data_IF_887833199114
#
_entry.id   IF_887833199114
#
_cell.length_a   1.000
_cell.length_b   1.000
_cell.length_c   1.000
_cell.angle_alpha   90.00
_cell.angle_beta   90.00
_cell.angle_gamma   90.00
#
_symmetry.space_group_name_H-M   'P 1'
#
loop_
_entity.id
_entity.type
_entity.pdbx_description
1 polymer ?
#
# COMPACT_ATOMS: atom_id res chain seq x y z
N UNK A 1 -44.53 33.65 1.20
CA UNK A 1 -44.38 32.85 0.01
C UNK A 1 -43.10 32.41 -0.46
N UNK A 2 -43.04 31.40 0.02
CA UNK A 2 -41.74 30.64 0.72
C UNK A 2 -41.36 29.83 -0.70
N UNK A 3 -40.54 30.24 -1.40
CA UNK A 3 -40.07 29.06 -2.33
C UNK A 3 -38.56 28.41 -2.26
N UNK A 4 -39.08 26.89 -1.63
CA UNK A 4 -38.01 25.52 -1.04
C UNK A 4 -37.70 25.55 -2.66
N UNK A 5 -35.96 26.09 -2.36
CA UNK A 5 -35.44 25.11 -3.55
C UNK A 5 -35.14 24.12 -3.26
N UNK A 6 -35.63 22.82 -4.12
CA UNK A 6 -35.51 21.65 -4.39
C UNK A 6 -34.05 21.44 -5.57
N UNK A 7 -32.95 20.62 -4.60
CA UNK A 7 -32.05 19.98 -5.39
C UNK A 7 -32.06 19.09 -5.72
N UNK A 8 -31.62 18.48 -7.21
CA UNK A 8 -32.32 17.73 -7.84
C UNK A 8 -30.84 16.23 -6.70
N UNK A 9 -31.54 15.21 -6.11
CA UNK A 9 -31.12 13.90 -5.91
C UNK A 9 -30.40 13.33 -6.61
N UNK A 10 -29.27 13.63 -6.95
CA UNK A 10 -28.24 12.85 -8.05
C UNK A 10 -28.41 10.96 -7.65
N UNK A 11 -29.55 10.51 -8.48
CA UNK A 11 -29.19 9.11 -8.33
C UNK A 11 -28.36 8.52 -9.00
N UNK A 12 -27.50 8.10 -8.22
CA UNK A 12 -26.18 7.20 -8.68
C UNK A 12 -26.96 5.76 -9.30
N UNK A 13 -27.03 5.80 -10.33
CA UNK A 13 -27.17 4.22 -10.72
C UNK A 13 -25.80 3.41 -11.14
N UNK A 14 -25.93 2.78 -9.72
CA UNK A 14 -24.68 1.78 -9.27
C UNK A 14 -25.17 0.30 -10.76
N UNK A 15 -24.84 0.17 -11.56
CA UNK A 15 -24.76 -0.98 -12.28
C UNK A 15 -24.21 -2.18 -11.28
N UNK A 16 -24.77 -2.65 -10.66
CA UNK A 16 -24.64 -4.21 -10.62
C UNK A 16 -24.03 -5.26 -11.14
N UNK A 17 -22.86 -5.03 -11.38
CA UNK A 17 -21.93 -5.97 -12.21
C UNK A 17 -21.81 -7.12 -11.29
N UNK A 18 -22.15 -8.49 -11.50
CA UNK A 18 -21.96 -9.62 -11.32
C UNK A 18 -20.84 -10.15 -10.83
N UNK A 19 -20.16 -10.41 -9.96
CA UNK A 19 -18.76 -11.09 -9.61
C UNK A 19 -18.19 -12.46 -10.42
N UNK A 20 -18.07 -11.86 -11.65
CA UNK A 20 -17.41 -13.04 -12.39
C UNK A 20 -15.65 -12.84 -12.25
N UNK A 21 -14.37 -13.71 -12.44
CA UNK A 21 -13.47 -13.92 -11.97
C UNK A 21 -13.35 -13.15 -13.23
N UNK A 22 -12.27 -12.04 -13.04
CA UNK A 22 -11.50 -11.13 -14.07
C UNK A 22 -10.84 -12.42 -15.09
N UNK A 23 -11.42 -11.99 -16.74
CA UNK A 23 -10.73 -12.78 -17.79
C UNK A 23 -8.69 -12.50 -17.65
N UNK A 24 -8.31 -13.70 -17.37
CA UNK A 24 -7.13 -13.54 -17.26
C UNK A 24 -6.78 -11.71 -18.94
N UNK A 25 -6.40 -10.90 -18.64
CA UNK A 25 -5.91 -10.10 -19.31
C UNK A 25 -4.76 -10.63 -20.04
N UNK A 26 -5.02 -10.28 -21.64
CA UNK A 26 -3.45 -10.90 -22.32
C UNK A 26 -2.76 -9.43 -22.28
N UNK A 27 -1.34 -9.77 -22.36
CA UNK A 27 -0.29 -9.01 -22.17
C UNK A 27 -0.19 -8.12 -23.85
N UNK A 28 -0.64 -6.43 -23.43
CA UNK A 28 -0.41 -5.86 -25.08
C UNK A 28 1.19 -5.41 -25.32
N UNK A 29 1.30 -5.16 -26.28
CA UNK A 29 3.01 -4.29 -26.43
C UNK A 29 2.75 -2.81 -25.33
N UNK A 30 4.11 -2.48 -24.98
CA UNK A 30 4.06 -1.28 -24.08
C UNK A 30 3.52 -2.10 -22.40
N UNK A 31 3.28 -3.33 -22.18
CA UNK A 31 2.68 -3.16 -20.91
C UNK A 31 4.10 -3.98 -20.47
N UNK A 32 4.52 -3.34 -19.07
CA UNK A 32 5.55 -4.04 -18.09
C UNK A 32 5.09 -5.39 -17.51
N UNK A 33 6.85 -5.75 -17.04
CA UNK A 33 6.56 -7.21 -16.25
C UNK A 33 5.66 -7.34 -15.16
N UNK A 34 5.80 -6.10 -14.40
CA UNK A 34 4.76 -6.14 -13.15
C UNK A 34 3.62 -5.08 -13.50
N UNK A 35 2.96 -4.88 -14.70
CA UNK A 35 1.47 -3.88 -14.99
C UNK A 35 1.91 -3.95 -16.09
N UNK A 36 0.10 -3.45 -16.28
CA UNK A 36 -1.00 -3.44 -17.51
C UNK A 36 -0.65 -2.01 -17.77
N UNK A 37 -0.27 -1.67 -19.02
CA UNK A 37 -0.18 -0.13 -19.31
C UNK A 37 -1.84 0.55 -19.25
N UNK A 38 -2.12 1.43 -18.63
CA UNK A 38 -3.62 2.27 -18.64
C UNK A 38 -3.96 3.13 -19.77
N UNK A 39 -4.79 2.35 -21.37
CA UNK A 39 -5.02 3.58 -22.29
C UNK A 39 -6.41 4.21 -21.90
N UNK A 40 -7.09 3.88 -21.66
CA UNK A 40 -8.76 4.50 -21.18
C UNK A 40 -8.65 5.76 -20.57
N UNK A 41 -7.55 6.27 -19.98
CA UNK A 41 -7.59 7.25 -19.06
C UNK A 41 -8.25 8.70 -19.47
N UNK A 42 -8.76 9.37 -18.62
CA UNK A 42 -9.37 10.54 -18.81
C UNK A 42 -7.71 11.84 -19.32
N UNK A 43 -7.95 12.53 -20.58
CA UNK A 43 -7.03 13.22 -20.87
C UNK A 43 -6.24 14.21 -19.68
N UNK A 44 -6.39 14.95 -18.90
CA UNK A 44 -5.48 15.15 -18.03
C UNK A 44 -4.90 13.82 -16.53
N UNK A 45 -5.60 12.83 -16.79
CA UNK A 45 -4.27 12.01 -15.75
C UNK A 45 -3.32 11.27 -17.07
N UNK A 46 -3.34 11.46 -18.51
CA UNK A 46 -2.44 11.36 -19.29
C UNK A 46 -1.24 12.33 -19.48
N UNK A 47 -1.87 13.78 -18.79
CA UNK A 47 -0.53 15.06 -19.25
C UNK A 47 0.02 15.19 -17.77
N UNK A 48 -0.62 14.89 -16.49
CA UNK A 48 -0.40 15.12 -15.19
C UNK A 48 1.70 14.63 -14.92
N UNK A 49 1.44 13.22 -15.68
CA UNK A 49 2.70 12.84 -15.48
C UNK A 49 3.98 13.64 -16.17
N UNK A 50 3.85 14.26 -17.30
CA UNK A 50 4.77 15.75 -18.11
C UNK A 50 4.34 17.12 -16.96
N UNK A 51 3.43 17.06 -16.28
CA UNK A 51 3.51 18.63 -15.43
C UNK A 51 4.48 18.09 -14.22
N UNK A 52 3.93 17.17 -13.43
CA UNK A 52 4.66 16.66 -12.21
C UNK A 52 5.82 15.48 -13.03
N UNK A 53 7.11 15.54 -13.46
CA UNK A 53 7.55 14.34 -13.82
C UNK A 53 7.92 13.92 -12.29
N UNK A 54 8.14 13.99 -11.32
CA UNK A 54 9.23 13.38 -10.22
C UNK A 54 7.85 12.98 -9.24
N UNK A 55 8.17 12.05 -8.71
CA UNK A 55 7.52 11.27 -7.50
C UNK A 55 7.48 12.19 -6.20
N UNK A 56 8.53 12.72 -5.88
CA UNK A 56 8.61 13.10 -5.21
C UNK A 56 7.81 14.56 -4.89
N UNK A 57 8.28 15.23 -6.37
CA UNK A 57 7.44 16.46 -6.71
C UNK A 57 5.61 16.35 -6.40
N UNK A 58 4.58 15.18 -7.10
CA UNK A 58 3.56 14.45 -6.92
C UNK A 58 3.23 14.07 -5.97
N UNK A 59 3.78 14.14 -4.70
CA UNK A 59 3.34 13.67 -3.17
C UNK A 59 2.61 14.27 -2.32
N UNK A 60 1.30 13.65 -2.29
CA UNK A 60 -0.16 14.16 -1.08
C UNK A 60 0.58 13.57 0.18
N UNK A 61 0.24 14.53 1.10
CA UNK A 61 0.40 13.92 2.53
C UNK A 61 -0.51 13.92 3.35
N UNK A 62 -1.17 12.74 3.88
CA UNK A 62 -2.04 12.17 4.80
C UNK A 62 -1.68 12.27 6.12
N UNK A 63 -2.83 12.64 7.10
CA UNK A 63 -2.50 12.54 8.30
C UNK A 63 -3.96 11.84 9.34
N UNK A 64 -4.13 11.07 9.54
CA UNK A 64 -5.14 10.83 10.49
C UNK A 64 -4.66 9.68 11.80
N UNK A 65 -5.66 9.46 12.39
CA UNK A 65 -5.91 8.71 13.81
C UNK A 65 -7.01 7.68 14.04
N UNK A 66 -7.14 6.46 14.47
CA UNK A 66 -7.90 5.60 14.52
C UNK A 66 -8.22 4.94 15.78
N UNK A 67 -9.28 4.55 16.51
CA UNK A 67 -9.41 4.16 17.70
C UNK A 67 -9.45 2.78 17.57
N UNK A 68 -8.35 2.07 18.94
CA UNK A 68 -7.68 1.28 18.30
C UNK A 68 -8.85 -0.06 19.55
N UNK A 69 -10.13 -0.32 20.40
CA UNK A 69 -10.98 -0.78 20.52
C UNK A 69 -11.22 -2.16 19.91
N UNK A 70 -11.47 -1.88 18.85
CA UNK A 70 -12.37 -2.84 18.11
C UNK A 70 -11.02 -3.72 16.81
N UNK A 71 -10.14 -2.79 16.95
CA UNK A 71 -8.40 -3.82 16.21
C UNK A 71 -8.52 -4.09 17.75
N UNK A 72 -8.05 -4.14 18.74
CA UNK A 72 -7.73 -5.21 19.85
C UNK A 72 -8.56 -6.29 20.12
N UNK A 73 -9.62 -6.00 20.00
CA UNK A 73 -10.49 -7.32 20.09
C UNK A 73 -10.56 -7.66 19.45
N UNK A 74 -10.81 -7.83 17.99
CA UNK A 74 -10.18 -8.87 16.53
C UNK A 74 -9.19 -9.03 16.98
N UNK A 75 -7.75 -8.68 17.18
CA UNK A 75 -6.63 -9.14 17.14
C UNK A 75 -6.55 -10.41 18.33
N UNK A 76 -7.45 -10.30 19.35
CA UNK A 76 -7.68 -10.71 20.21
C UNK A 76 -8.13 -12.11 20.03
N UNK A 77 -9.01 -11.86 19.56
CA UNK A 77 -10.03 -13.03 18.82
C UNK A 77 -9.15 -13.94 17.95
N UNK A 78 -8.71 -13.58 16.57
CA UNK A 78 -7.82 -14.29 16.38
C UNK A 78 -6.86 -14.94 16.23
N UNK A 79 -5.78 -14.37 17.98
CA UNK A 79 -4.69 -15.14 18.72
C UNK A 79 -5.58 -16.09 19.20
N UNK A 80 -6.74 -15.81 19.86
CA UNK A 80 -7.40 -17.04 20.65
C UNK A 80 -8.04 -18.13 19.42
N UNK A 81 -7.80 -17.74 18.23
CA UNK A 81 -8.46 -18.80 17.00
C UNK A 81 -7.20 -19.37 16.68
N UNK A 82 -5.93 -19.58 17.22
CA UNK A 82 -4.50 -19.88 16.80
C UNK A 82 -3.52 -18.84 16.05
N UNK A 83 -3.78 -17.72 15.99
CA UNK A 83 -3.28 -16.74 14.70
C UNK A 83 -1.78 -16.45 15.82
N UNK A 84 -0.92 -17.42 16.12
CA UNK A 84 0.06 -16.27 17.14
C UNK A 84 0.54 -15.57 16.31
N UNK A 85 0.62 -14.14 17.41
CA UNK A 85 1.12 -12.71 16.50
C UNK A 85 0.44 -12.52 15.47
N UNK A 86 -0.78 -12.65 15.47
CA UNK A 86 -1.04 -11.59 14.37
C UNK A 86 -1.97 -10.18 15.54
N UNK A 87 -1.50 -8.78 14.84
CA UNK A 87 -1.39 -7.70 14.97
C UNK A 87 -1.88 -6.76 14.28
N UNK A 88 -1.35 -5.45 14.58
CA UNK A 88 -2.23 -4.20 14.18
C UNK A 88 -1.54 -4.18 12.79
N UNK A 89 -0.34 -4.14 12.40
CA UNK A 89 -0.24 -4.55 11.21
C UNK A 89 -0.58 -5.74 9.58
N UNK A 90 -1.42 -6.38 10.51
CA UNK A 90 -1.95 -7.80 9.35
C UNK A 90 -3.17 -7.18 9.30
N UNK A 91 -3.89 -6.62 9.94
CA UNK A 91 -5.02 -5.71 9.93
C UNK A 91 -5.14 -4.43 9.10
N UNK A 92 -3.81 -3.85 8.92
CA UNK A 92 -3.89 -2.60 8.13
C UNK A 92 -3.20 -2.56 6.56
N UNK A 93 -2.34 -4.10 7.17
CA UNK A 93 -2.57 -4.66 5.07
C UNK A 93 -3.82 -5.69 4.45
N UNK A 94 -4.30 -6.13 5.45
CA UNK A 94 -5.73 -6.78 5.08
C UNK A 94 -6.92 -5.94 4.64
N UNK A 95 -6.49 -4.49 5.26
CA UNK A 95 -7.69 -3.27 5.11
C UNK A 95 -7.44 -3.01 3.65
N UNK A 96 -5.59 -2.54 3.58
CA UNK A 96 -5.25 -2.35 2.28
C UNK A 96 -5.74 -2.82 1.04
N UNK A 97 -5.60 -4.32 1.28
CA UNK A 97 -5.95 -5.59 0.10
C UNK A 97 -7.35 -5.54 -0.42
N UNK A 98 -8.09 -5.35 1.22
CA UNK A 98 -9.36 -5.05 0.52
C UNK A 98 -9.85 -3.19 -0.05
N UNK A 99 -9.05 -2.40 0.55
CA UNK A 99 -9.51 -1.26 -0.57
C UNK A 99 -9.01 -1.22 -1.74
N UNK A 100 -8.30 -1.83 -2.29
CA UNK A 100 -7.50 -1.81 -3.65
C UNK A 100 -8.62 -3.02 -4.50
N UNK A 101 -9.46 -4.34 -3.61
CA UNK A 101 -10.49 -4.76 -4.33
C UNK A 101 -11.60 -4.11 -4.30
N UNK A 102 -12.07 -2.59 -3.67
CA UNK A 102 -13.31 -1.54 -3.93
C UNK A 102 -12.45 -0.31 -4.77
N UNK A 103 -11.51 -0.30 -5.13
CA UNK A 103 -10.45 0.87 -5.33
C UNK A 103 -9.64 0.72 -6.24
N UNK A 104 -9.77 -0.01 -7.59
CA UNK A 104 -8.49 -0.37 -8.27
C UNK A 104 -7.79 0.30 -8.39
N UNK A 105 -7.93 1.87 -8.83
CA UNK A 105 -7.16 2.66 -8.87
C UNK A 105 -6.02 2.86 -7.83
N UNK A 106 -6.09 2.82 -6.83
CA UNK A 106 -5.27 2.93 -5.68
C UNK A 106 -3.93 1.73 -5.98
N UNK A 107 -4.64 0.62 -6.65
CA UNK A 107 -3.19 0.06 -7.22
C UNK A 107 -2.17 0.23 -8.78
N UNK A 108 -2.69 1.68 -8.89
CA UNK A 108 -1.68 2.06 -10.40
C UNK A 108 -0.32 2.57 -9.82
N UNK A 109 0.77 2.53 -10.81
CA UNK A 109 1.92 3.31 -10.35
C UNK A 109 2.06 4.21 -11.70
N UNK A 110 3.43 4.69 -11.47
CA UNK A 110 3.83 5.41 -12.94
C UNK A 110 5.23 5.06 -13.01
N UNK A 111 5.60 4.41 -14.45
CA UNK A 111 6.96 4.51 -15.08
C UNK A 111 7.00 5.09 -16.39
N UNK A 112 7.60 6.08 -16.64
CA UNK A 112 7.73 6.70 -17.63
C UNK A 112 6.80 7.96 -18.01
N UNK A 113 6.40 8.43 -17.88
CA UNK A 113 5.19 9.37 -17.68
C UNK A 113 3.79 8.88 -18.24
N UNK A 114 3.74 7.39 -17.67
CA UNK A 114 2.77 6.67 -18.17
C UNK A 114 2.18 6.10 -16.66
N UNK A 115 0.79 6.00 -16.94
CA UNK A 115 0.03 5.28 -16.25
C UNK A 115 0.22 3.50 -16.41
N UNK A 116 -0.11 3.06 -15.12
CA UNK A 116 0.00 1.51 -15.51
C UNK A 116 -0.98 1.00 -14.00
N UNK A 117 -1.93 -0.22 -14.18
CA UNK A 117 -2.21 -0.99 -13.25
C UNK A 117 -1.16 -2.15 -12.80
N UNK A 118 -1.55 -2.50 -11.34
CA UNK A 118 -0.85 -3.66 -11.30
C UNK A 118 -1.52 -5.22 -11.12
N UNK A 119 -2.73 -4.35 -11.90
CA UNK A 119 -4.07 -5.47 -11.45
C UNK A 119 -4.57 -6.38 -10.38
N UNK A 120 -4.85 -7.59 -10.48
CA UNK A 120 -5.06 -8.66 -9.31
C UNK A 120 -4.14 -8.34 -8.42
N UNK A 121 -2.12 -8.28 -8.59
CA UNK A 121 -1.72 -8.51 -7.66
C UNK A 121 -0.87 -7.46 -6.93
N UNK A 122 -0.79 -7.35 -5.93
CA UNK A 122 -1.03 -6.20 -4.79
C UNK A 122 0.55 -6.75 -3.92
N UNK A 123 1.18 -5.33 -4.46
CA UNK A 123 2.87 -5.90 -3.95
C UNK A 123 3.50 -4.96 -2.82
N UNK A 124 3.26 -5.66 -1.24
CA UNK A 124 3.13 -4.87 0.00
C UNK A 124 4.84 -4.89 0.26
N UNK A 125 5.83 -3.67 0.30
CA UNK A 125 7.37 -3.84 0.92
C UNK A 125 7.08 -3.58 2.42
N UNK A 126 7.92 -4.31 2.93
CA UNK A 126 8.03 -4.12 4.63
C UNK A 126 9.19 -4.04 5.20
N UNK A 127 9.60 -3.31 5.87
CA UNK A 127 11.00 -3.23 6.44
C UNK A 127 10.81 -3.97 7.84
N UNK A 128 11.35 -4.83 8.07
CA UNK A 128 11.82 -5.90 9.18
C UNK A 128 13.18 -5.45 9.63
N UNK A 129 13.45 -5.36 11.00
CA UNK A 129 14.96 -5.70 11.83
C UNK A 129 14.69 -6.88 12.54
N UNK A 130 15.77 -7.91 12.15
CA UNK A 130 15.86 -9.08 12.35
C UNK A 130 16.05 -9.33 13.85
N UNK A 131 16.61 -8.09 14.55
CA UNK A 131 17.03 -7.84 16.26
C UNK A 131 16.78 -6.53 16.59
N UNK A 132 16.60 -6.35 17.83
CA UNK A 132 15.96 -4.58 18.02
C UNK A 132 17.29 -4.08 18.50
N UNK A 133 18.31 -4.36 17.95
CA UNK A 133 19.54 -3.25 18.32
C UNK A 133 19.99 -2.32 16.86
N UNK A 134 21.02 -1.60 17.60
CA UNK A 134 20.93 -0.44 16.40
C UNK A 134 21.96 -0.89 15.46
N UNK A 135 22.78 -2.30 15.33
CA UNK A 135 23.79 -2.87 14.68
C UNK A 135 23.20 -3.80 13.87
N UNK A 136 21.76 -3.94 14.22
CA UNK A 136 20.68 -5.07 13.07
C UNK A 136 20.35 -4.42 11.90
N UNK A 137 20.93 -5.22 11.00
CA UNK A 137 20.49 -4.87 9.58
C UNK A 137 19.08 -4.77 9.43
N UNK A 138 18.48 -4.23 8.63
CA UNK A 138 17.44 -3.92 8.49
C UNK A 138 17.37 -4.93 6.74
N UNK A 139 15.98 -5.64 6.98
CA UNK A 139 15.78 -6.28 6.00
C UNK A 139 14.47 -5.98 5.27
N UNK A 140 14.00 -5.94 3.62
CA UNK A 140 12.85 -6.02 2.96
C UNK A 140 12.35 -7.40 2.51
N UNK A 141 11.45 -7.02 3.10
CA UNK A 141 10.19 -8.46 2.49
C UNK A 141 9.55 -8.12 1.87
N UNK A 142 9.46 -8.71 0.30
CA UNK A 142 8.14 -8.05 -0.60
C UNK A 142 7.08 -9.79 -0.53
N UNK A 143 5.98 -8.75 -0.27
CA UNK A 143 4.59 -9.73 -0.18
C UNK A 143 3.65 -9.91 -1.38
N UNK A 144 3.03 -10.59 -1.81
CA UNK A 144 2.23 -10.62 -2.58
C UNK A 144 0.73 -10.89 -2.10
N UNK A 145 -0.40 -10.37 -3.22
CA UNK A 145 -1.33 -9.95 -2.14
C UNK A 145 -2.27 -10.44 -3.71
N UNK A 146 -3.56 -10.91 -3.29
CA UNK A 146 -4.48 -10.85 -4.27
C UNK A 146 -6.17 -10.18 -3.68
N UNK A 147 -6.64 -9.05 -4.53
CA UNK A 147 -8.15 -8.83 -4.02
C UNK A 147 -9.04 -9.57 -3.24
N UNK A 148 -8.67 -10.61 -3.35
CA UNK A 148 -9.78 -11.55 -2.02
C UNK A 148 -9.26 -12.19 -1.13
N UNK A 149 -7.80 -11.63 -1.27
CA UNK A 149 -7.46 -12.74 0.60
C UNK A 149 -8.24 -11.74 1.61
N UNK A 150 -8.52 -12.55 2.68
CA UNK A 150 -8.75 -12.69 3.94
C UNK A 150 -7.69 -12.10 5.00
N UNK A 151 -8.02 -11.15 6.07
CA UNK A 151 -7.24 -11.28 6.63
C UNK A 151 -6.39 -12.38 7.53
N UNK A 152 -7.07 -13.43 7.28
CA UNK A 152 -6.10 -14.99 7.29
C UNK A 152 -5.12 -15.47 6.51
N UNK A 153 -5.46 -15.16 5.13
CA UNK A 153 -4.68 -15.09 3.93
C UNK A 153 -3.55 -14.33 4.28
N UNK A 154 -3.44 -13.15 4.57
CA UNK A 154 -2.72 -12.19 4.78
C UNK A 154 -1.64 -12.51 5.89
N UNK A 155 -2.34 -13.12 7.40
CA UNK A 155 -1.60 -13.28 8.45
C UNK A 155 -0.47 -14.37 7.47
N UNK A 156 -1.28 -15.69 6.87
CA UNK A 156 -0.28 -16.98 6.54
C UNK A 156 0.97 -16.62 5.39
N UNK A 157 0.71 -15.41 4.81
CA UNK A 157 1.30 -14.82 3.66
C UNK A 157 2.34 -14.39 4.53
N UNK A 158 2.05 -13.72 5.27
CA UNK A 158 3.38 -12.86 6.34
C UNK A 158 4.04 -14.07 6.96
N UNK A 159 3.33 -14.58 7.18
CA UNK A 159 3.94 -15.49 8.51
C UNK A 159 5.32 -16.32 7.85
N UNK A 160 4.36 -17.34 7.16
CA UNK A 160 5.54 -18.09 5.68
C UNK A 160 6.56 -17.13 5.65
N UNK A 161 6.78 -16.06 5.05
CA UNK A 161 8.15 -15.39 4.44
C UNK A 161 8.77 -14.79 5.55
N UNK A 162 7.99 -14.22 6.88
CA UNK A 162 9.17 -14.13 7.90
C UNK A 162 9.77 -15.38 8.50
N UNK A 163 9.21 -16.50 8.58
CA UNK A 163 9.56 -17.85 8.91
C UNK A 163 10.89 -18.06 7.92
N UNK A 164 10.25 -18.13 6.74
CA UNK A 164 11.56 -18.47 5.12
C UNK A 164 13.09 -17.67 5.52
N UNK A 165 12.22 -16.60 5.58
CA UNK A 165 13.55 -15.38 5.61
C UNK A 165 14.84 -15.18 7.34
N UNK A 166 13.85 -15.99 8.15
CA UNK A 166 14.60 -16.14 9.57
C UNK A 166 15.36 -17.87 9.29
N UNK A 167 14.81 -18.66 8.31
CA UNK A 167 15.88 -19.69 8.27
C UNK A 167 17.19 -19.64 6.83
N UNK A 168 17.08 -18.74 6.40
CA UNK A 168 17.35 -18.58 5.01
C UNK A 168 18.70 -17.41 5.63
N UNK A 169 19.99 -17.82 5.29
CA UNK A 169 21.32 -17.40 5.70
C UNK A 169 21.25 -15.83 5.83
N UNK A 170 22.13 -14.87 6.43
CA UNK A 170 22.32 -13.93 6.60
C UNK A 170 22.10 -13.01 5.71
N UNK A 171 22.62 -13.08 4.53
CA UNK A 171 22.38 -12.39 3.31
C UNK A 171 21.38 -12.36 2.64
N UNK A 172 20.52 -11.82 2.48
CA UNK A 172 19.44 -11.54 1.55
C UNK A 172 20.08 -11.45 0.11
N UNK A 173 19.34 -11.78 -1.10
CA UNK A 173 20.08 -11.54 -2.36
C UNK A 173 19.86 -9.64 -2.31
N UNK A 174 19.10 -9.32 -2.10
CA UNK A 174 19.48 -7.91 -1.62
C UNK A 174 21.18 -7.17 -1.19
N UNK A 175 20.81 -7.68 0.22
CA UNK A 175 22.24 -7.50 0.93
C UNK A 175 22.92 -7.93 0.50
N UNK A 176 23.55 -9.11 -0.17
CA UNK A 176 24.16 -9.43 -1.14
C UNK A 176 24.63 -8.64 -2.35
N UNK A 177 23.57 -8.32 -2.87
CA UNK A 177 23.90 -7.64 -4.04
C UNK A 177 24.66 -6.03 -3.70
N UNK A 178 23.89 -5.48 -2.62
CA UNK A 178 24.22 -4.19 -2.25
C UNK A 178 26.01 -4.25 -1.63
N UNK A 179 26.02 -5.03 -0.86
CA UNK A 179 27.96 -5.62 -0.48
C UNK A 179 28.42 -5.47 -1.68
N UNK A 180 27.95 -6.18 -2.75
CA UNK A 180 29.11 -5.92 -4.05
C UNK A 180 28.86 -4.35 -4.63
N UNK A 181 27.79 -3.19 -4.14
CA UNK A 181 28.12 -1.89 -4.86
C UNK A 181 29.35 -1.25 -3.91
N UNK A 182 30.02 -2.42 -2.64
CA UNK A 182 30.93 -1.40 -1.84
C UNK A 182 32.20 -0.87 -2.50
N UNK A 183 32.32 -2.35 -3.59
CA UNK A 183 33.66 -2.35 -4.49
C UNK A 183 33.83 -1.46 -5.64
N UNK A 184 32.38 -0.89 -6.05
CA UNK A 184 32.05 -0.63 -7.29
C UNK A 184 32.52 0.92 -7.32
N UNK A 185 33.72 1.43 -7.67
CA UNK A 185 33.96 3.03 -7.83
C UNK A 185 32.21 3.93 -8.25
N UNK A 186 32.21 4.72 -7.61
CA UNK A 186 31.26 5.91 -7.26
C UNK A 186 30.35 6.24 -8.76
N UNK A 187 31.58 6.79 -9.54
CA UNK A 187 31.25 7.08 -11.08
C UNK A 187 30.52 5.87 -11.82
N UNK A 188 30.60 4.59 -11.55
CA UNK A 188 30.61 3.40 -12.39
C UNK A 188 29.61 3.30 -12.02
N UNK A 189 28.80 3.50 -10.04
CA UNK A 189 27.91 2.81 -9.56
C UNK A 189 26.67 3.91 -10.04
N UNK A 190 27.21 5.41 -10.08
CA UNK A 190 26.19 6.06 -10.67
C UNK A 190 25.70 6.03 -12.12
N UNK A 191 26.86 5.55 -12.99
CA UNK A 191 26.17 5.54 -14.08
C UNK A 191 25.04 3.97 -14.42
N UNK A 192 25.49 3.03 -13.41
CA UNK A 192 24.81 2.19 -13.60
C UNK A 192 23.07 2.44 -13.04
N UNK A 193 23.30 2.80 -11.97
CA UNK A 193 21.98 3.54 -11.39
C UNK A 193 20.89 4.32 -12.76
N UNK A 194 21.86 5.52 -13.19
CA UNK A 194 21.18 5.99 -14.03
C UNK A 194 20.79 4.51 -15.52
N UNK A 195 21.42 3.65 -16.14
CA UNK A 195 21.02 2.57 -16.25
C UNK A 195 19.86 1.80 -16.17
N UNK A 196 20.18 1.63 -15.18
CA UNK A 196 18.66 0.92 -14.09
C UNK A 196 17.53 1.86 -14.31
N UNK A 197 17.37 3.18 -14.41
CA UNK A 197 16.62 3.93 -14.28
C UNK A 197 16.17 4.04 -15.89
N UNK A 198 16.80 4.22 -16.87
CA UNK A 198 16.36 4.58 -18.02
C UNK A 198 15.71 3.19 -18.56
N UNK A 199 16.16 1.78 -18.06
CA UNK A 199 15.63 0.64 -18.36
C UNK A 199 14.22 0.41 -17.55
N UNK A 200 14.12 0.84 -16.54
CA UNK A 200 12.71 1.34 -15.80
C UNK A 200 11.87 1.75 -16.67
N UNK A 201 12.38 2.78 -17.28
CA UNK A 201 11.75 4.29 -18.02
C UNK A 201 10.79 3.37 -19.07
N UNK A 202 11.32 3.27 -19.99
CA UNK A 202 10.90 2.37 -21.12
C UNK A 202 10.20 1.14 -21.00
N UNK A 203 10.69 0.47 -19.35
CA UNK A 203 9.49 -1.14 -18.83
C UNK A 203 10.67 -2.15 -19.35
N UNK A 204 11.52 -1.83 -19.38
CA UNK A 204 12.81 -2.85 -20.21
C UNK A 204 13.23 -3.54 -18.88
N UNK A 205 13.00 -3.47 -17.72
CA UNK A 205 13.57 -3.99 -16.67
C UNK A 205 13.41 -5.54 -16.27
N UNK A 206 14.07 -6.17 -16.26
CA UNK A 206 13.58 -7.82 -15.83
C UNK A 206 12.99 -7.88 -14.54
N UNK A 207 12.28 -9.06 -14.98
CA UNK A 207 11.10 -9.08 -13.68
C UNK A 207 11.65 -9.63 -12.69
N UNK A 208 12.91 -10.53 -12.82
CA UNK A 208 14.04 -10.95 -11.53
C UNK A 208 14.43 -9.75 -10.92
N UNK A 209 14.97 -8.44 -11.95
CA UNK A 209 15.55 -7.61 -10.75
C UNK A 209 14.36 -6.76 -10.19
N UNK A 210 13.17 -6.38 -10.81
CA UNK A 210 12.05 -5.97 -10.11
C UNK A 210 11.23 -6.57 -8.86
N UNK A 211 11.42 -8.31 -8.53
CA UNK A 211 11.02 -8.94 -7.66
C UNK A 211 11.85 -9.07 -6.37
N UNK A 212 13.38 -8.50 -6.90
CA UNK A 212 14.37 -8.44 -5.65
C UNK A 212 14.35 -7.27 -5.37
N UNK A 213 13.51 -5.74 -6.12
CA UNK A 213 13.94 -4.59 -6.01
C UNK A 213 13.10 -3.99 -4.88
N UNK A 214 13.25 -3.34 -3.78
CA UNK A 214 12.63 -2.97 -2.80
C UNK A 214 11.91 -1.52 -3.56
N UNK A 215 12.09 -1.12 -4.51
CA UNK A 215 11.77 0.14 -4.66
C UNK A 215 10.80 -0.47 -5.73
N UNK A 216 10.04 -1.41 -5.76
CA UNK A 216 8.79 -1.64 -6.89
C UNK A 216 7.88 -2.77 -5.97
N UNK A 217 6.33 -1.90 -6.48
CA UNK A 217 5.09 -2.75 -5.49
C UNK A 217 4.39 -1.23 -5.86
N UNK A 218 3.31 -2.03 -5.03
CA UNK A 218 2.35 -0.93 -4.95
C UNK A 218 2.00 -0.24 -3.17
N UNK A 219 2.94 -0.89 -2.48
CA UNK A 219 2.66 -0.04 -1.05
C UNK A 219 4.19 -0.38 -0.64
N UNK A 220 4.47 0.69 0.31
CA UNK A 220 5.58 0.16 1.62
C UNK A 220 4.96 0.71 2.64
N UNK A 221 4.94 -0.28 3.77
CA UNK A 221 4.44 -0.17 4.57
C UNK A 221 5.69 -0.32 6.15
N UNK A 222 5.50 0.92 6.93
CA UNK A 222 6.55 0.76 8.12
C UNK A 222 5.77 0.69 9.52
N UNK A 223 6.39 0.27 10.77
CA UNK A 223 5.74 0.45 11.70
C UNK A 223 6.36 1.21 12.54
N UNK A 224 6.42 2.59 13.11
CA UNK A 224 7.11 3.15 14.31
C UNK A 224 6.76 2.78 15.65
N UNK A 225 5.63 1.95 15.56
CA UNK A 225 5.05 1.52 16.77
C UNK A 225 6.02 0.62 17.94
N UNK A 226 6.82 -0.28 17.15
CA UNK A 226 7.73 -0.68 17.64
C UNK A 226 8.91 -0.48 18.30
N UNK A 227 8.95 1.22 17.91
CA UNK A 227 10.06 2.01 18.28
C UNK A 227 9.51 3.10 18.99
N UNK A 228 8.13 2.52 19.82
CA UNK A 228 7.23 3.72 20.34
C UNK A 228 7.10 5.20 20.36
N UNK A 229 7.63 5.55 18.86
CA UNK A 229 7.67 6.85 18.46
C UNK A 229 6.47 6.98 17.79
N UNK A 230 5.84 8.39 17.19
CA UNK A 230 4.66 8.72 16.53
C UNK A 230 4.99 8.33 15.13
N UNK A 231 4.21 7.67 14.27
CA UNK A 231 4.43 7.74 12.48
C UNK A 231 4.80 8.87 11.85
N UNK A 232 5.62 9.02 11.17
CA UNK A 232 6.76 9.40 9.90
C UNK A 232 6.01 9.99 8.74
N UNK A 233 6.49 11.14 8.12
CA UNK A 233 5.77 11.21 6.77
C UNK A 233 7.05 10.64 6.17
N UNK A 234 7.32 9.46 5.40
CA UNK A 234 8.71 8.75 4.08
C UNK A 234 8.37 9.48 3.11
N UNK A 235 9.47 9.67 2.26
CA UNK A 235 9.25 10.11 0.76
C UNK A 235 9.14 9.09 -0.04
N UNK A 236 8.99 9.23 -1.06
CA UNK A 236 8.51 8.36 -2.33
C UNK A 236 9.99 8.72 -2.78
N UNK A 237 10.55 7.61 -3.53
CA UNK A 237 11.77 7.24 -4.16
C UNK A 237 11.44 7.60 -5.62
N UNK A 238 12.32 8.25 -6.27
CA UNK A 238 12.53 8.83 -7.63
C UNK A 238 12.53 7.42 -8.62
N UNK A 239 13.28 6.69 -7.68
CA UNK A 239 13.59 5.25 -8.41
C UNK A 239 12.70 4.02 -8.48
N UNK A 240 12.42 3.32 -9.02
CA UNK A 240 11.30 2.12 -8.85
C UNK A 240 9.58 2.72 -9.27
N UNK A 241 8.26 2.43 -9.04
CA UNK A 241 7.65 2.69 -9.12
C UNK A 241 5.79 2.54 -7.92
N UNK A 242 6.85 2.30 -6.52
CA UNK A 242 5.89 2.13 -5.21
C UNK A 242 5.18 3.54 -5.13
N UNK A 243 3.67 4.12 -5.23
CA UNK A 243 2.80 5.21 -5.34
C UNK A 243 2.57 5.35 -3.65
N UNK A 244 2.56 4.68 -2.91
CA UNK A 244 2.23 4.82 -1.39
C UNK A 244 2.83 4.39 -0.56
N UNK A 245 3.59 5.17 0.16
CA UNK A 245 4.16 5.13 1.77
C UNK A 245 2.97 4.91 2.64
N UNK A 246 3.40 4.02 3.69
CA UNK A 246 2.13 4.30 4.86
C UNK A 246 2.96 3.84 6.44
N UNK A 247 2.83 4.66 6.96
CA UNK A 247 3.48 4.98 8.48
C UNK A 247 2.46 4.54 9.31
N UNK A 248 2.77 3.90 10.22
CA UNK A 248 2.02 4.08 11.43
C UNK A 248 2.60 3.76 13.10
N UNK A 249 2.33 4.58 13.96
CA UNK A 249 2.87 5.16 15.28
C UNK A 249 2.53 4.14 16.22
N UNK A 250 3.13 4.30 17.44
CA UNK A 250 2.67 3.71 19.02
C UNK A 250 1.26 4.09 19.34
N UNK A 251 1.13 3.16 19.79
CA UNK A 251 -0.79 3.54 20.67
C UNK A 251 -0.12 4.81 21.61
N UNK A 252 -1.02 5.29 21.89
CA UNK A 252 -1.56 6.63 23.00
C UNK A 252 -2.58 6.41 23.48
N UNK A 253 -2.92 7.21 24.68
CA UNK A 253 -4.30 7.85 24.92
C UNK A 253 -4.60 8.80 25.06
N UNK A 254 -5.55 9.14 24.42
CA UNK A 254 -6.42 10.52 24.43
C UNK A 254 -7.57 11.02 25.58
N UNK A 255 -7.98 11.42 26.10
CA UNK A 255 -8.97 12.09 26.63
C UNK A 255 -9.92 12.81 25.45
N UNK A 256 -11.52 12.17 25.73
CA UNK A 256 -12.39 13.14 24.70
C UNK A 256 -13.18 13.45 25.58
N UNK A 257 -13.70 14.72 25.62
CA UNK A 257 -15.14 15.01 26.35
C UNK A 257 -16.59 14.62 25.44
N UNK A 258 -17.38 13.91 25.77
CA UNK A 258 -18.35 13.70 25.35
C UNK A 258 -19.58 14.40 25.67
N UNK A 259 -20.60 14.41 24.88
CA UNK A 259 -21.79 15.39 24.66
C UNK A 259 -22.24 15.79 26.04
N UNK A 260 -22.44 15.34 27.03
CA UNK A 260 -22.71 14.70 28.04
C UNK A 260 -21.70 15.56 29.39
N UNK A 261 -20.53 15.80 29.20
CA UNK A 261 -19.56 16.94 29.89
C UNK A 261 -18.63 15.46 30.67
N UNK A 262 -19.00 14.70 30.29
CA UNK A 262 -18.08 13.26 30.93
C UNK A 262 -16.85 13.45 30.12
N UNK A 263 -15.63 12.76 30.99
CA UNK A 263 -14.05 11.96 29.89
C UNK A 263 -13.67 11.05 29.90
N UNK A 264 -13.52 10.12 28.76
CA UNK A 264 -13.67 9.15 28.60
C UNK A 264 -11.93 8.86 27.86
N UNK A 265 -11.05 7.94 28.60
CA UNK A 265 -9.69 7.75 28.10
C UNK A 265 -9.91 6.76 26.80
N UNK A 266 -9.53 7.33 25.21
CA UNK A 266 -9.65 5.94 24.76
C UNK A 266 -8.16 6.15 24.25
N UNK A 267 -7.76 4.87 23.65
CA UNK A 267 -6.82 4.35 22.76
C UNK A 267 -6.55 4.73 21.17
N UNK A 268 -5.21 5.80 21.01
CA UNK A 268 -5.29 5.78 19.54
C UNK A 268 -4.20 5.19 18.91
N UNK A 269 -4.20 4.72 17.48
CA UNK A 269 -2.96 5.04 16.93
C UNK A 269 -2.82 6.43 15.44
N UNK A 270 -2.14 6.86 15.49
CA UNK A 270 -1.70 7.35 14.44
C UNK A 270 -1.22 6.85 13.37
N UNK A 271 -1.87 6.90 12.16
CA UNK A 271 -1.31 6.84 10.67
C UNK A 271 -0.69 7.78 9.84
N UNK A 272 0.63 7.92 8.82
CA UNK A 272 0.36 9.49 7.90
C UNK A 272 1.06 7.71 6.71
N UNK A 273 0.42 8.74 5.22
CA UNK A 273 0.67 8.49 4.09
C UNK A 273 1.28 9.21 3.20
N UNK A 274 1.68 9.20 2.35
CA UNK A 274 2.44 9.47 1.22
C UNK A 274 2.01 9.18 0.11
N UNK A 275 1.31 9.70 -1.01
CA UNK A 275 0.38 8.96 -2.07
C UNK A 275 1.17 9.37 -3.16
N UNK A 276 1.71 9.08 -4.45
CA UNK A 276 1.66 9.88 -6.06
C UNK A 276 0.81 9.92 -6.46
N UNK A 277 -0.03 11.67 -6.21
CA UNK A 277 -1.29 11.71 -6.78
C UNK A 277 -1.63 11.82 -8.11
N UNK A 278 -0.57 11.67 -9.15
CA UNK A 278 -0.68 11.10 -10.37
C UNK A 278 -1.37 9.82 -10.94
N UNK A 279 -1.26 8.83 -9.36
CA UNK A 279 -1.98 7.40 -9.91
C UNK A 279 -3.70 7.19 -10.19
N UNK A 280 -3.96 8.35 -9.17
CA UNK A 280 -5.67 8.42 -9.37
C UNK A 280 -6.15 9.97 -8.42
N UNK A 281 -7.45 10.55 -8.81
CA UNK A 281 -7.86 11.95 -8.11
C UNK A 281 -7.75 12.02 -6.79
N UNK A 282 -8.05 13.12 -6.26
CA UNK A 282 -7.98 13.06 -5.00
C UNK A 282 -9.86 12.54 -4.53
N UNK A 283 -10.21 12.24 -5.20
CA UNK A 283 -12.17 11.65 -4.43
C UNK A 283 -11.93 10.05 -4.18
N UNK A 284 -10.81 9.37 -5.46
CA UNK A 284 -9.98 8.20 -5.22
C UNK A 284 -9.34 7.64 -3.81
N UNK A 285 -8.58 8.82 -3.56
CA UNK A 285 -7.68 8.23 -2.85
C UNK A 285 -8.41 8.45 -0.93
N UNK A 286 -9.38 9.89 -1.28
CA UNK A 286 -10.36 9.64 -0.16
C UNK A 286 -11.16 8.99 0.37
N UNK A 287 -11.84 8.77 -0.88
CA UNK A 287 -12.59 7.16 -1.08
C UNK A 287 -11.85 6.02 -0.23
N UNK A 288 -10.82 5.99 -0.51
CA UNK A 288 -9.93 4.88 -0.02
C UNK A 288 -10.14 5.25 1.20
N UNK A 289 -9.28 6.37 1.80
CA UNK A 289 -9.39 6.67 3.13
C UNK A 289 -10.45 6.43 4.15
N UNK A 290 -11.86 6.54 3.73
CA UNK A 290 -13.10 6.46 4.42
C UNK A 290 -13.60 4.82 4.71
N UNK A 291 -13.03 3.98 3.43
CA UNK A 291 -13.08 2.29 3.80
C UNK A 291 -11.61 2.22 4.48
N UNK A 292 -10.58 2.45 4.66
CA UNK A 292 -9.07 2.03 5.83
C UNK A 292 -10.28 2.36 6.98
N UNK A 293 -10.75 3.45 7.41
CA UNK A 293 -11.64 4.19 8.36
C UNK A 293 -13.17 2.81 9.29
N UNK A 294 -13.67 2.97 8.05
CA UNK A 294 -14.88 1.85 7.91
C UNK A 294 -14.14 0.54 8.40
N UNK A 295 -13.27 -0.44 8.11
CA UNK A 295 -12.86 -1.34 7.85
C UNK A 295 -12.09 -1.13 9.76
N UNK A 296 -11.37 -0.15 10.08
CA UNK A 296 -10.79 -0.45 11.56
C UNK A 296 -11.92 -0.20 12.61
N UNK A 297 -13.04 0.25 12.31
CA UNK A 297 -14.15 0.43 12.86
C UNK A 297 -14.91 -1.08 12.96
N UNK A 298 -14.60 -1.75 12.07
CA UNK A 298 -15.71 -3.61 12.35
C UNK A 298 -14.88 -3.92 11.43
N UNK A 299 -13.66 -4.61 12.09
CA UNK A 299 -12.68 -5.34 11.27
C UNK A 299 -13.02 -7.16 10.97
N UNK A 300 -14.04 -7.11 11.46
CA UNK A 300 -14.63 -8.73 11.17
C UNK A 300 -15.00 -8.69 9.64
N UNK A 301 -15.15 -7.97 8.87
CA UNK A 301 -15.67 -7.76 7.62
C UNK A 301 -14.37 -7.76 6.46
N UNK A 302 -12.65 -8.26 7.45
CA UNK A 302 -11.98 -8.83 7.04
C UNK A 302 -11.79 -10.16 6.72
N UNK A 303 -12.49 -11.00 7.46
CA UNK A 303 -12.63 -12.23 7.27
C UNK A 303 -13.27 -13.14 6.37
N UNK A 304 -14.09 -12.46 5.50
CA UNK A 304 -14.58 -12.51 4.77
C UNK A 304 -14.14 -12.61 3.36
N UNK A 305 -14.60 -12.83 2.02
CA UNK A 305 -13.77 -12.39 0.77
C UNK A 305 -14.57 -11.05 -0.13
N UNK A 306 -14.20 -10.38 -0.25
CA UNK A 306 -14.90 -9.77 -1.07
C UNK A 306 -16.70 -9.98 -1.52
N UNK A 307 -17.72 -9.48 -1.66
CA UNK A 307 -18.49 -9.73 -2.39
C UNK A 307 -18.15 -9.27 -3.79
N UNK A 308 -18.02 -8.24 -4.13
CA UNK A 308 -17.56 -7.50 -5.06
C UNK A 308 -15.77 -7.23 -5.34
N UNK A 309 -15.23 -7.83 -6.25
CA UNK A 309 -14.03 -7.47 -7.24
C UNK A 309 -13.83 -6.29 -7.79
N UNK A 310 -13.41 -5.00 -7.72
CA UNK A 310 -14.15 -4.33 -8.86
C UNK A 310 -12.61 -3.98 -10.05
N UNK A 311 -12.70 -4.15 -11.35
CA UNK A 311 -11.45 -4.06 -11.67
C UNK A 311 -10.76 -2.52 -12.45
N UNK A 312 -9.45 -2.21 -12.44
CA UNK A 312 -9.35 -1.18 -13.04
C UNK A 312 -9.53 -0.95 -14.87
N UNK A 313 -9.34 0.13 -15.23
CA UNK A 313 -9.95 0.81 -16.66
C UNK A 313 -8.67 0.40 -17.45
N UNK A 314 -9.15 -0.08 -18.96
CA UNK A 314 -8.13 -0.43 -20.15
C UNK A 314 -6.78 0.78 -19.96
#
# INVERSE_FOLDING_TARGET
MDQESQRPEAETVEQQKESSPAPKRKRRFGDRPDGYRLRSLQPMSKVSPYIMPDRSGASVYFHDSFEVTEVENYIRKKRNQGLKGFGVMHVLIASYVRIISQRPAVNRFLSGQRVYSHGDDIVINLTIKREMTLEAEETIIKMHFTPTDTADDVYRKITKLIEENRQTNPDSDFDSTAKIFNYIPGLLLKNAVWFLKLLDYFGLLPKSLIEISPFHGSMFITSMGSLGVPPVYHHLYNFGNIPVFFSFGAKYKRNELKDDGTVVQRKYIDYKVVCDERICDGFNLASGFKLMKSYLKNPHVLDEKPQVVYHDVD
#
